data_IF_924130490604
#
_entry.id   IF_924130490604
#
_cell.length_a   1.000
_cell.length_b   1.000
_cell.length_c   1.000
_cell.angle_alpha   90.00
_cell.angle_beta   90.00
_cell.angle_gamma   90.00
#
_symmetry.space_group_name_H-M   'P 1'
#
loop_
_entity.id
_entity.type
_entity.pdbx_description
1 polymer ?
#
# COMPACT_ATOMS: atom_id res chain seq x y z
N UNK A 1 -43.44 -9.28 2.35
CA UNK A 1 -42.20 -9.74 2.88
C UNK A 1 -41.54 -10.03 1.48
N UNK A 2 -41.96 -9.89 0.47
CA UNK A 2 -40.85 -10.19 -1.15
C UNK A 2 -39.49 -8.72 -1.22
N UNK A 3 -40.35 -7.65 -0.94
CA UNK A 3 -39.06 -6.26 -0.75
C UNK A 3 -38.05 -6.68 0.12
N UNK A 4 -38.18 -6.78 1.61
CA UNK A 4 -36.36 -6.95 1.93
C UNK A 4 -35.78 -8.05 1.65
N UNK A 5 -36.14 -9.04 1.49
CA UNK A 5 -35.39 -10.10 0.76
C UNK A 5 -34.40 -9.67 -0.44
N UNK A 6 -35.03 -8.70 -1.44
CA UNK A 6 -34.13 -8.19 -2.20
C UNK A 6 -33.38 -7.08 -1.67
N UNK A 7 -34.00 -6.46 -1.24
CA UNK A 7 -33.11 -5.33 -0.48
C UNK A 7 -31.57 -5.56 0.42
N UNK A 8 -31.98 -7.10 1.10
CA UNK A 8 -30.63 -7.41 1.32
C UNK A 8 -29.44 -8.09 0.35
N UNK A 9 -30.10 -8.72 -0.66
CA UNK A 9 -29.18 -9.14 -1.98
C UNK A 9 -28.47 -8.08 -2.43
N UNK A 10 -29.00 -7.19 -2.81
CA UNK A 10 -28.65 -5.99 -3.46
C UNK A 10 -27.74 -5.54 -2.66
N UNK A 11 -27.65 -4.67 -1.03
CA UNK A 11 -27.41 -4.41 -0.08
C UNK A 11 -25.92 -5.21 -0.22
N UNK A 12 -25.96 -6.51 -0.33
CA UNK A 12 -24.27 -7.66 0.19
C UNK A 12 -24.03 -7.92 -1.34
N UNK A 13 -24.30 -7.20 -2.22
CA UNK A 13 -23.46 -7.10 -3.77
C UNK A 13 -23.14 -5.98 -3.87
N UNK A 14 -23.85 -4.71 -3.40
CA UNK A 14 -23.40 -3.50 -3.32
C UNK A 14 -22.19 -3.66 -2.18
N UNK A 15 -22.01 -4.12 -1.11
CA UNK A 15 -20.55 -4.31 -0.27
C UNK A 15 -19.78 -4.90 -0.91
N UNK A 16 -20.07 -6.03 -1.53
CA UNK A 16 -18.92 -6.56 -1.84
C UNK A 16 -18.35 -5.86 -3.38
N UNK A 17 -18.64 -5.07 -4.26
CA UNK A 17 -18.32 -4.55 -5.53
C UNK A 17 -17.43 -3.08 -4.34
N UNK A 18 -17.99 -2.60 -3.76
CA UNK A 18 -16.99 -1.60 -2.65
C UNK A 18 -15.96 -1.94 -2.34
N UNK A 19 -16.13 -3.24 -1.45
CA UNK A 19 -15.00 -3.84 -0.99
C UNK A 19 -14.09 -4.33 -2.15
N UNK A 20 -14.26 -5.05 -2.77
CA UNK A 20 -13.70 -5.43 -4.42
C UNK A 20 -12.64 -3.81 -4.85
N UNK A 21 -13.65 -3.15 -4.83
CA UNK A 21 -13.19 -1.54 -5.93
C UNK A 21 -12.14 -0.91 -4.83
N UNK A 22 -12.55 -1.23 -3.19
CA UNK A 22 -11.65 0.00 -2.45
C UNK A 22 -10.33 -1.20 -2.38
N UNK A 23 -10.32 -2.80 -2.45
CA UNK A 23 -9.23 -3.06 -2.78
C UNK A 23 -7.99 -3.05 -3.57
N UNK A 24 -8.89 -3.04 -4.91
CA UNK A 24 -7.87 -3.36 -6.17
C UNK A 24 -7.77 -1.51 -5.78
N UNK A 25 -7.79 -0.34 -5.70
CA UNK A 25 -7.73 1.34 -5.83
C UNK A 25 -7.36 1.26 -4.52
N UNK A 26 -6.92 0.72 -3.93
CA UNK A 26 -6.62 1.38 -2.05
C UNK A 26 -5.34 2.31 -2.09
N UNK A 27 -5.14 3.57 -1.95
CA UNK A 27 -4.52 4.82 -2.02
C UNK A 27 -3.03 4.04 -1.25
N UNK A 28 -1.86 4.45 -2.03
CA UNK A 28 -0.50 4.06 -1.23
C UNK A 28 -0.47 4.93 0.16
N UNK A 29 -1.19 6.10 0.58
CA UNK A 29 -1.10 6.94 1.83
C UNK A 29 -1.86 5.56 2.77
N UNK A 30 -2.36 4.93 2.76
CA UNK A 30 -3.15 4.12 3.63
C UNK A 30 -1.98 3.09 4.03
N UNK A 31 -1.22 2.48 3.27
CA UNK A 31 0.16 1.48 3.50
C UNK A 31 0.81 2.61 4.61
N UNK A 32 1.29 3.98 4.25
CA UNK A 32 1.97 4.76 5.25
C UNK A 32 1.24 4.86 6.67
N UNK A 33 0.06 5.16 7.21
CA UNK A 33 -1.00 4.74 8.13
C UNK A 33 -0.62 3.64 8.70
N UNK A 34 -0.69 2.63 7.65
CA UNK A 34 -0.85 1.45 8.42
C UNK A 34 0.75 1.20 8.99
N UNK A 35 1.75 1.32 8.40
CA UNK A 35 3.22 1.39 8.63
C UNK A 35 3.56 1.94 9.93
N UNK A 36 3.00 2.86 9.87
CA UNK A 36 3.40 4.30 11.12
C UNK A 36 2.87 4.02 12.57
N UNK A 37 2.08 3.14 12.21
CA UNK A 37 0.95 2.79 13.31
C UNK A 37 2.06 1.13 13.69
N UNK A 38 2.47 0.61 12.85
CA UNK A 38 2.49 -0.71 13.16
C UNK A 38 4.27 -0.77 13.63
N UNK A 39 5.10 0.43 12.76
CA UNK A 39 6.41 0.10 12.81
C UNK A 39 6.96 1.54 13.19
N UNK A 40 8.60 2.04 13.43
CA UNK A 40 9.15 3.19 13.34
C UNK A 40 9.38 3.85 11.85
N UNK A 41 8.70 3.47 11.06
CA UNK A 41 8.99 3.52 9.37
C UNK A 41 7.52 4.36 8.98
N UNK A 42 7.60 5.69 8.47
CA UNK A 42 7.00 6.14 7.74
C UNK A 42 7.34 6.40 6.33
N UNK A 43 6.44 6.25 5.47
CA UNK A 43 6.36 6.41 4.27
C UNK A 43 5.77 8.50 3.48
N UNK A 44 6.80 9.01 3.61
CA UNK A 44 6.49 10.37 3.07
C UNK A 44 6.26 10.54 1.56
N UNK A 45 5.39 11.59 1.26
CA UNK A 45 5.04 11.64 -0.09
C UNK A 45 4.60 10.22 -0.87
N UNK A 46 3.86 9.60 -0.42
CA UNK A 46 3.12 8.54 -0.90
C UNK A 46 2.45 8.49 -1.80
N UNK A 47 2.88 7.99 -3.42
CA UNK A 47 1.89 8.56 -4.59
C UNK A 47 1.83 6.76 -4.92
N UNK A 48 0.52 6.73 -5.70
CA UNK A 48 0.00 5.18 -6.67
C UNK A 48 -0.79 4.78 -5.56
N UNK A 49 -0.97 3.29 -5.40
CA UNK A 49 -1.86 2.24 -5.04
C UNK A 49 -0.64 1.86 -3.99
N UNK A 50 -1.26 0.78 -2.98
CA UNK A 50 -0.84 0.13 -1.88
C UNK A 50 -0.07 -1.00 -3.08
N UNK A 51 -0.45 -1.44 -4.29
CA UNK A 51 0.28 -2.18 -5.11
C UNK A 51 1.45 -1.72 -5.83
N UNK A 52 0.87 -0.80 -6.39
CA UNK A 52 2.12 -0.38 -6.97
C UNK A 52 1.85 1.54 -6.67
N UNK A 53 3.55 1.84 -6.52
CA UNK A 53 3.90 3.43 -5.86
C UNK A 53 4.92 3.62 -5.42
N UNK A 54 5.54 4.63 -5.31
CA UNK A 54 6.53 5.34 -4.49
C UNK A 54 6.36 6.34 -3.49
N UNK A 55 7.36 6.03 -3.07
CA UNK A 55 7.34 7.37 -1.50
C UNK A 55 8.82 7.38 -0.68
N UNK A 56 9.38 8.28 -0.41
CA UNK A 56 10.20 8.66 0.46
C UNK A 56 9.95 7.91 1.74
N UNK A 57 11.15 6.95 2.09
CA UNK A 57 11.12 6.79 3.69
C UNK A 57 11.82 7.40 4.32
N UNK A 58 11.53 7.66 5.34
CA UNK A 58 11.72 7.85 6.90
C UNK A 58 12.00 7.12 8.00
N UNK A 59 12.61 7.42 9.14
CA UNK A 59 12.44 6.29 10.45
C UNK A 59 12.49 7.47 11.19
N UNK A 60 11.18 7.17 11.93
CA UNK A 60 10.66 8.45 13.07
C UNK A 60 10.99 7.37 14.41
N UNK A 61 11.70 7.86 15.55
CA UNK A 61 11.90 7.95 16.60
C UNK A 61 10.60 8.03 17.68
N UNK A 62 9.91 9.23 17.45
CA UNK A 62 8.60 9.73 17.51
C UNK A 62 8.78 10.90 17.91
N UNK A 63 10.38 11.52 18.29
CA UNK A 63 10.48 12.82 18.22
C UNK A 63 11.35 13.39 16.86
N UNK A 64 11.44 12.30 16.27
CA UNK A 64 12.51 13.60 15.15
C UNK A 64 12.62 12.07 14.13
N UNK A 65 11.81 12.89 12.57
CA UNK A 65 11.86 11.90 11.42
C UNK A 65 13.30 12.02 10.47
N UNK A 66 14.24 10.48 10.81
CA UNK A 66 15.32 11.09 9.53
C UNK A 66 15.21 10.06 8.78
N UNK A 67 15.29 11.30 7.32
CA UNK A 67 14.83 11.02 6.03
C UNK A 67 15.57 9.89 5.04
N UNK A 68 15.52 8.88 4.81
CA UNK A 68 16.73 7.95 4.35
C UNK A 68 16.66 8.51 3.05
N UNK A 69 17.90 8.88 2.61
CA UNK A 69 18.02 9.18 0.67
C UNK A 69 17.33 8.59 -0.21
N UNK A 70 16.29 8.78 -1.37
CA UNK A 70 16.04 7.74 -2.24
C UNK A 70 14.42 7.70 -2.05
N UNK A 71 14.12 7.69 -3.36
CA UNK A 71 12.23 7.43 -3.46
C UNK A 71 12.70 5.46 -3.28
N UNK A 72 11.29 4.41 -2.67
CA UNK A 72 11.54 4.05 -2.76
C UNK A 72 10.63 3.00 -4.39
N UNK A 73 10.27 2.46 -4.56
CA UNK A 73 9.68 1.97 -5.49
C UNK A 73 8.73 0.64 -5.46
N UNK A 74 7.87 0.39 -5.20
CA UNK A 74 7.19 -0.82 -5.08
C UNK A 74 6.16 -1.34 -6.35
N UNK A 75 6.58 -2.54 -6.38
CA UNK A 75 5.16 -3.23 -7.58
C UNK A 75 5.22 -4.66 -6.80
N UNK A 76 3.54 -4.79 -6.91
CA UNK A 76 2.51 -5.70 -6.30
C UNK A 76 2.27 -5.83 -7.68
N UNK A 77 2.43 -6.44 -8.70
CA UNK A 77 1.73 -6.76 -9.55
C UNK A 77 1.51 -8.07 -9.89
N UNK A 78 1.95 -8.59 -8.86
CA UNK A 78 2.35 -10.29 -8.93
C UNK A 78 1.66 -10.41 -7.77
N UNK A 79 0.48 -10.50 -7.36
CA UNK A 79 -0.52 -11.07 -6.06
C UNK A 79 -1.21 -11.84 -6.96
N UNK A 80 -0.63 -13.15 -7.27
CA UNK A 80 -0.74 -14.15 -7.58
C UNK A 80 -0.54 -15.29 -6.77
N UNK A 81 -1.60 -16.49 -6.62
CA UNK A 81 -1.10 -17.23 -5.65
C UNK A 81 -0.01 -18.11 -5.79
N UNK A 82 0.88 -18.53 -6.62
CA UNK A 82 2.10 -18.36 -6.97
C UNK A 82 3.65 -18.17 -6.54
N UNK A 83 3.55 -16.56 -6.57
CA UNK A 83 4.21 -16.11 -6.14
C UNK A 83 4.41 -14.63 -5.85
N UNK A 84 5.07 -14.65 -4.37
CA UNK A 84 4.81 -13.07 -4.16
C UNK A 84 5.83 -12.10 -4.56
N UNK A 85 5.93 -11.72 -5.76
CA UNK A 85 7.33 -10.88 -6.01
C UNK A 85 7.02 -9.18 -5.61
N UNK A 86 8.04 -8.87 -4.55
CA UNK A 86 8.11 -8.00 -4.10
C UNK A 86 9.54 -7.28 -4.71
N UNK A 87 9.27 -6.44 -5.96
CA UNK A 87 10.49 -6.01 -6.55
C UNK A 87 10.66 -4.82 -5.42
N UNK A 88 11.40 -5.13 -4.64
CA UNK A 88 11.83 -3.31 -3.90
C UNK A 88 13.34 -2.84 -4.72
N UNK A 89 12.97 -1.79 -5.72
CA UNK A 89 14.67 -1.71 -6.33
C UNK A 89 14.76 -0.34 -5.73
N UNK A 90 16.25 0.16 -5.39
CA UNK A 90 17.04 1.22 -4.59
C UNK A 90 18.36 1.48 -5.42
N UNK A 91 18.50 2.96 -5.79
CA UNK A 91 19.93 3.16 -6.64
C UNK A 91 21.31 2.69 -5.99
N UNK A 92 20.66 2.57 -4.19
CA UNK A 92 22.03 2.85 -3.84
C UNK A 92 23.17 1.13 -3.70
N UNK A 93 21.83 -0.29 -4.26
CA UNK A 93 22.16 -0.94 -4.55
C UNK A 93 23.22 -1.33 -6.22
N UNK A 94 23.08 -0.69 -6.48
CA UNK A 94 23.66 -0.34 -8.23
C UNK A 94 25.40 -0.04 -7.91
N UNK A 95 25.32 1.21 -7.06
CA UNK A 95 26.48 1.62 -7.07
C UNK A 95 27.82 0.32 -6.57
N UNK A 96 28.91 0.52 -7.51
CA UNK A 96 29.97 -0.13 -7.06
C UNK A 96 30.76 0.17 -5.95
N UNK A 97 30.88 -0.34 -4.73
CA UNK A 97 31.70 0.28 -3.24
C UNK A 97 33.03 0.17 -4.17
N UNK A 98 33.58 1.62 -4.57
CA UNK A 98 34.77 1.60 -4.54
C UNK A 98 35.80 2.18 -2.99
#
# INVERSE_FOLDING_TARGET
>A
MKRTLSSVGVALLLAVVVLGTIAIRAPAAWLGDWLQTHTKVRLLDARGTVWHGTALVGISDGRETTLIPGRIEWDLDEIGPRRLAARVSHPWLTMPLA
#
